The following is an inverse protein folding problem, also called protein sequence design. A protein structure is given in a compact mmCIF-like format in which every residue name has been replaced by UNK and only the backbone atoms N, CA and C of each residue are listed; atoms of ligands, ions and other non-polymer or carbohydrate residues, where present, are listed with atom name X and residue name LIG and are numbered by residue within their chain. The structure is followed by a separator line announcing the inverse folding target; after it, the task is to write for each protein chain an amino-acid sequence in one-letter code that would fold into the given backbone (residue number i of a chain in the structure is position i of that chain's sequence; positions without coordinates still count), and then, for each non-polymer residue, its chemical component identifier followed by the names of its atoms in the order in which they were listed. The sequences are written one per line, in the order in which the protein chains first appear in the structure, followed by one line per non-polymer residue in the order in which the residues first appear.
data_IF_091247998431
#
_entry.id   IF_091247998431
#
_cell.length_a   1.000
_cell.length_b   1.000
_cell.length_c   1.000
_cell.angle_alpha   90.00
_cell.angle_beta   90.00
_cell.angle_gamma   90.00
#
_symmetry.space_group_name_H-M   'P 1'
#
loop_
_entity.id
_entity.type
_entity.pdbx_description
1 polymer ?
#
# COMPACT_ATOMS: atom_id res chain seq x y z
N UNK A 1 11.71 -8.88 12.84
CA UNK A 1 10.56 -9.12 13.51
C UNK A 1 9.84 -10.73 13.92
N UNK A 2 9.96 -11.53 14.42
CA UNK A 2 9.47 -12.67 14.49
C UNK A 2 8.20 -12.70 14.64
N UNK A 3 6.99 -12.96 13.63
CA UNK A 3 5.79 -13.24 14.25
C UNK A 3 5.31 -14.11 15.37
N UNK A 4 5.35 -13.89 16.18
CA UNK A 4 5.35 -14.24 17.78
C UNK A 4 3.76 -14.18 18.14
N UNK A 5 3.25 -15.22 18.57
CA UNK A 5 1.92 -14.86 19.13
C UNK A 5 2.43 -14.40 21.39
N UNK A 6 1.30 -13.12 21.20
CA UNK A 6 1.19 -13.05 22.62
C UNK A 6 1.92 -14.01 24.01
N UNK A 7 1.25 -15.23 23.50
CA UNK A 7 1.28 -16.08 24.67
C UNK A 7 3.01 -16.57 24.87
N UNK A 8 3.85 -16.55 23.80
CA UNK A 8 5.16 -16.52 24.07
C UNK A 8 6.03 -15.97 25.13
N UNK A 9 5.43 -14.93 25.43
CA UNK A 9 6.05 -13.80 27.00
C UNK A 9 5.97 -15.18 28.06
N UNK A 10 5.29 -15.89 27.90
CA UNK A 10 4.76 -17.05 28.98
C UNK A 10 6.31 -18.28 28.85
N UNK A 11 6.40 -18.61 27.38
CA UNK A 11 7.67 -19.64 26.67
C UNK A 11 8.66 -20.22 28.03
N UNK A 12 8.77 -21.10 28.25
CA UNK A 12 10.27 -20.94 29.33
C UNK A 12 11.87 -20.37 28.53
N UNK A 13 12.01 -21.15 27.26
CA UNK A 13 12.54 -20.49 26.64
C UNK A 13 13.10 -19.31 25.95
N UNK A 14 12.19 -18.80 25.30
CA UNK A 14 11.65 -17.38 25.52
C UNK A 14 12.12 -16.39 27.07
N UNK A 15 12.02 -16.82 27.94
CA UNK A 15 12.25 -16.28 29.05
C UNK A 15 13.25 -16.62 29.66
N UNK A 16 13.75 -17.56 29.36
CA UNK A 16 15.60 -17.83 29.60
C UNK A 16 16.38 -16.91 28.87
N UNK A 17 15.89 -17.20 27.79
CA UNK A 17 16.79 -16.15 26.68
C UNK A 17 16.26 -14.66 26.65
N UNK A 18 16.03 -13.75 27.84
CA UNK A 18 15.58 -12.70 27.76
C UNK A 18 16.20 -12.23 28.64
N UNK A 19 16.49 -10.46 28.93
CA UNK A 19 16.80 -10.10 29.79
C UNK A 19 15.51 -9.09 30.67
N UNK A 20 14.46 -9.37 30.01
CA UNK A 20 13.26 -8.75 30.47
C UNK A 20 12.26 -9.44 31.62
N UNK A 21 12.34 -9.04 32.91
CA UNK A 21 11.21 -9.29 34.29
C UNK A 21 10.38 -10.19 33.25
N UNK A 22 9.72 -11.67 34.27
CA UNK A 22 8.88 -12.42 33.65
C UNK A 22 7.58 -12.05 33.62
N UNK A 23 6.38 -11.93 32.68
CA UNK A 23 5.70 -11.35 32.47
C UNK A 23 4.25 -12.61 32.16
N UNK A 24 3.09 -12.13 32.46
CA UNK A 24 1.64 -13.17 31.54
C UNK A 24 1.52 -12.58 30.33
N UNK A 25 0.57 -13.48 29.83
CA UNK A 25 0.41 -12.82 28.32
C UNK A 25 -1.05 -12.28 28.95
N UNK A 26 -1.62 -12.49 29.81
CA UNK A 26 -2.62 -11.51 30.38
C UNK A 26 -2.20 -10.12 30.83
N UNK A 27 -1.07 -10.44 31.52
CA UNK A 27 -0.53 -9.10 32.03
C UNK A 27 -0.35 -8.20 31.22
N UNK A 28 0.19 -8.72 29.69
CA UNK A 28 0.88 -8.09 28.54
C UNK A 28 -0.38 -7.19 27.86
N UNK A 29 -1.51 -7.84 27.63
CA UNK A 29 -2.83 -7.79 26.72
C UNK A 29 -3.57 -6.99 27.55
N UNK A 30 -3.34 -6.63 29.43
CA UNK A 30 -4.03 -5.59 30.32
C UNK A 30 -3.22 -4.31 29.86
N UNK A 31 -1.76 -4.35 29.80
CA UNK A 31 -1.15 -3.09 29.77
C UNK A 31 -1.39 -2.66 28.29
N UNK A 32 -1.57 -3.26 26.83
CA UNK A 32 -2.26 -2.86 25.65
C UNK A 32 -3.55 -2.05 26.25
N UNK A 33 -4.13 -2.32 26.72
CA UNK A 33 -5.33 -2.04 26.93
C UNK A 33 -5.46 -0.69 27.14
N UNK A 34 -4.56 -0.77 28.60
CA UNK A 34 -4.03 0.59 29.58
C UNK A 34 -3.56 1.36 28.50
N UNK A 35 -2.75 1.38 27.55
CA UNK A 35 -1.69 2.10 26.38
C UNK A 35 -3.19 2.58 25.69
N UNK A 36 -4.12 1.98 24.93
CA UNK A 36 -5.27 2.41 24.05
C UNK A 36 -5.68 3.15 24.72
N UNK A 37 -5.97 3.31 26.09
CA UNK A 37 -7.06 4.03 26.75
C UNK A 37 -6.45 5.04 26.90
N UNK A 38 -5.05 5.64 27.29
CA UNK A 38 -4.41 6.61 27.20
C UNK A 38 -4.00 7.11 26.06
N UNK A 39 -3.44 6.63 25.03
CA UNK A 39 -3.87 7.34 23.80
C UNK A 39 -4.86 7.82 23.15
N UNK A 40 -6.08 7.01 23.40
CA UNK A 40 -7.57 7.59 23.23
C UNK A 40 -8.07 8.35 23.85
N UNK A 41 -7.12 9.10 25.20
CA UNK A 41 -7.55 10.50 26.07
C UNK A 41 -6.84 11.53 25.24
N UNK A 42 -5.58 11.19 24.87
CA UNK A 42 -4.61 11.85 24.22
C UNK A 42 -5.30 12.54 22.91
N UNK A 43 -6.03 11.31 21.98
CA UNK A 43 -6.34 11.75 20.73
C UNK A 43 -7.57 12.55 20.93
N UNK A 44 -8.70 12.62 22.10
CA UNK A 44 -9.59 13.12 22.37
C UNK A 44 -9.75 14.64 22.45
N UNK A 45 -8.25 15.20 23.25
CA UNK A 45 -8.02 16.36 22.97
C UNK A 45 -6.91 17.21 22.30
N UNK A 46 -6.00 16.19 21.30
CA UNK A 46 -5.39 16.49 20.28
C UNK A 46 -6.22 16.67 18.90
N UNK A 47 -7.42 15.96 18.58
CA UNK A 47 -7.84 15.80 17.41
C UNK A 47 -8.82 17.66 16.99
N UNK A 48 -8.54 17.89 16.26
CA UNK A 48 -9.37 19.52 16.63
C UNK A 48 -11.03 19.38 15.62
N UNK A 49 -11.10 20.68 15.95
CA UNK A 49 -12.83 20.94 15.54
C UNK A 49 -13.14 20.48 14.11
N UNK A 50 -11.84 20.94 12.85
CA UNK A 50 -12.22 20.06 11.93
C UNK A 50 -10.69 18.79 11.36
N UNK A 51 -11.14 18.08 10.65
CA UNK A 51 -10.47 16.96 10.49
C UNK A 51 -10.66 16.42 9.19
N UNK A 52 -9.56 16.05 8.57
CA UNK A 52 -10.16 14.73 7.60
C UNK A 52 -9.77 13.60 8.03
N UNK A 53 -11.10 12.92 7.20
CA UNK A 53 -10.88 11.41 7.48
C UNK A 53 -10.15 10.43 6.31
N UNK A 54 -9.03 9.63 6.41
CA UNK A 54 -8.42 8.50 5.56
C UNK A 54 -9.27 7.11 5.87
N UNK A 55 -9.12 6.70 4.95
CA UNK A 55 -9.22 4.64 5.01
C UNK A 55 -8.71 4.05 3.77
N UNK A 56 -8.49 2.99 5.11
CA UNK A 56 -8.06 1.77 4.04
C UNK A 56 -8.41 0.58 4.76
N UNK A 57 -8.82 -0.06 3.43
CA UNK A 57 -9.42 -1.32 3.68
C UNK A 57 -9.13 -2.73 3.32
N UNK A 58 -9.08 -3.90 3.41
CA UNK A 58 -8.78 -4.99 3.62
C UNK A 58 -9.22 -6.13 3.77
N UNK A 59 -8.78 -7.67 3.06
CA UNK A 59 -9.25 -8.83 3.34
C UNK A 59 -9.14 -9.28 3.90
N UNK A 60 -8.89 -10.29 5.15
CA UNK A 60 -8.17 -11.27 6.05
C UNK A 60 -9.33 -12.41 6.20
N UNK A 61 -8.88 -13.93 6.11
CA UNK A 61 -9.13 -14.70 6.42
C UNK A 61 -11.17 -14.57 6.04
N UNK A 62 -11.50 -14.07 4.79
CA UNK A 62 -12.87 -14.65 5.09
C UNK A 62 -13.06 -12.64 5.45
N UNK A 63 -12.51 -12.09 6.00
CA UNK A 63 -12.99 -11.21 6.67
C UNK A 63 -12.58 -9.31 6.61
N UNK A 64 -13.66 -8.58 6.33
CA UNK A 64 -13.08 -7.11 5.90
C UNK A 64 -12.83 -6.59 6.85
N UNK A 65 -11.33 -6.12 6.88
CA UNK A 65 -11.07 -5.00 8.08
C UNK A 65 -10.86 -3.56 7.42
N UNK A 66 -11.40 -2.47 8.01
CA UNK A 66 -10.95 -1.27 7.82
C UNK A 66 -9.95 -0.08 8.75
N UNK A 67 -9.13 -0.12 8.74
CA UNK A 67 -8.42 1.05 9.73
C UNK A 67 -8.79 2.47 9.03
N UNK A 68 -8.68 3.20 9.83
CA UNK A 68 -9.90 4.41 9.88
C UNK A 68 -8.36 5.40 10.53
N UNK A 69 -8.31 6.51 10.11
CA UNK A 69 -7.01 7.55 10.54
C UNK A 69 -7.53 9.44 10.55
N UNK A 70 -7.44 9.67 11.31
CA UNK A 70 -7.45 11.06 11.78
C UNK A 70 -6.80 11.51 11.18
N UNK A 71 -6.98 13.06 10.06
CA UNK A 71 -6.03 14.04 9.24
C UNK A 71 -6.70 15.19 9.76
N UNK A 72 -5.05 15.93 10.66
CA UNK A 72 -5.69 17.45 10.95
C UNK A 72 -4.05 17.85 10.33
N UNK A 73 -4.49 19.70 10.89
CA UNK A 73 -3.47 20.58 10.55
C UNK A 73 -3.22 20.69 12.35
N UNK A 74 -1.69 20.54 12.99
CA UNK A 74 -2.30 21.50 14.29
C UNK A 74 -0.65 21.82 14.47
N UNK A 75 -0.25 23.34 14.85
CA UNK A 75 0.90 24.06 14.57
C UNK A 75 2.29 24.16 13.16
N UNK A 76 1.14 23.74 12.72
CA UNK A 76 1.01 23.98 11.13
C UNK A 76 2.19 22.64 10.32
N UNK A 77 1.66 21.47 11.42
CA UNK A 77 2.24 20.31 10.49
C UNK A 77 1.08 19.51 10.16
N UNK A 78 1.15 18.66 9.24
CA UNK A 78 -0.26 17.60 9.40
C UNK A 78 0.04 16.07 10.03
N UNK A 79 -0.95 15.96 10.75
CA UNK A 79 -0.64 15.13 11.72
C UNK A 79 -1.62 13.97 11.13
N UNK A 80 -1.62 12.39 11.06
CA UNK A 80 -1.91 11.03 10.72
C UNK A 80 -1.74 10.50 11.83
N UNK A 81 -3.39 10.21 12.45
CA UNK A 81 -3.44 9.17 13.95
C UNK A 81 -4.47 7.96 13.39
N UNK A 82 -4.54 6.94 13.69
CA UNK A 82 -4.95 5.92 13.62
C UNK A 82 -6.02 6.25 14.65
N UNK A 83 -7.36 6.16 14.40
CA UNK A 83 -8.29 6.21 15.04
C UNK A 83 -9.16 4.98 15.20
N UNK A 84 -9.33 3.96 14.86
CA UNK A 84 -9.45 2.71 14.95
C UNK A 84 -9.40 1.40 13.79
N UNK A 85 -9.03 0.34 14.22
CA UNK A 85 -9.21 -0.67 13.36
C UNK A 85 -10.25 -1.68 13.76
N UNK A 86 -11.14 -1.45 12.39
CA UNK A 86 -12.54 -3.15 13.25
C UNK A 86 -12.60 -3.47 11.71
N UNK A 87 -12.78 -4.98 12.06
CA UNK A 87 -13.51 -5.57 10.68
C UNK A 87 -14.81 -5.02 10.90
N UNK A 88 -15.85 -5.04 9.79
CA UNK A 88 -16.99 -4.99 9.18
C UNK A 88 -17.79 -6.06 9.75
N UNK A 89 -18.61 -5.59 10.99
CA UNK A 89 -19.33 -6.89 11.87
C UNK A 89 -20.62 -7.32 10.89
N UNK A 90 -21.04 -7.05 10.13
CA UNK A 90 -22.29 -7.49 9.31
C UNK A 90 -22.11 -8.15 8.20
N UNK A 91 -21.22 -8.03 7.91
CA UNK A 91 -20.90 -8.91 6.26
C UNK A 91 -20.91 -7.53 5.29
N UNK A 92 -22.31 -6.90 5.64
CA UNK A 92 -22.11 -5.90 4.52
C UNK A 92 -21.39 -5.19 4.07
N UNK A 93 -20.95 -4.57 3.05
CA UNK A 93 -19.90 -3.85 2.47
C UNK A 93 -20.64 -2.87 2.04
N UNK A 94 -22.06 -2.48 2.57
CA UNK A 94 -22.52 -1.11 2.33
C UNK A 94 -22.15 0.08 2.52
N UNK A 95 -22.29 1.05 2.18
CA UNK A 95 -22.18 2.32 2.29
C UNK A 95 -22.77 2.86 3.86
N UNK A 96 -23.88 2.54 4.05
CA UNK A 96 -24.13 2.26 5.16
C UNK A 96 -23.47 2.12 5.99
N UNK A 97 -23.12 1.02 6.55
CA UNK A 97 -22.01 0.32 7.18
C UNK A 97 -20.84 0.78 8.01
N UNK A 98 -19.97 1.24 6.52
CA UNK A 98 -18.88 1.95 6.61
C UNK A 98 -19.52 3.49 7.32
N UNK A 99 -20.49 4.42 6.90
CA UNK A 99 -20.84 5.62 7.92
C UNK A 99 -21.13 5.45 9.19
N UNK A 100 -21.97 4.50 8.99
CA UNK A 100 -22.05 4.05 10.75
C UNK A 100 -20.80 3.49 11.57
N UNK A 101 -20.03 2.69 10.61
CA UNK A 101 -18.44 2.71 11.71
C UNK A 101 -17.66 3.98 12.33
N UNK A 102 -17.98 5.06 11.29
CA UNK A 102 -16.72 5.87 11.02
C UNK A 102 -17.45 6.62 12.53
N UNK A 103 -18.97 7.02 12.07
CA UNK A 103 -19.28 7.71 13.45
C UNK A 103 -19.44 7.11 15.34
N UNK A 104 -19.24 5.55 14.99
CA UNK A 104 -19.29 4.93 15.83
C UNK A 104 -17.70 5.41 16.97
N UNK A 105 -16.75 5.25 15.61
CA UNK A 105 -15.43 5.62 15.89
C UNK A 105 -14.92 6.89 16.52
N UNK A 106 -15.80 8.13 15.74
CA UNK A 106 -15.45 9.36 16.29
C UNK A 106 -16.12 9.57 17.58
N UNK A 107 -17.35 9.09 18.01
CA UNK A 107 -17.85 9.26 19.05
C UNK A 107 -17.07 8.99 20.31
N UNK A 108 -16.10 7.65 20.17
CA UNK A 108 -15.12 7.54 20.78
C UNK A 108 -14.46 9.05 21.49
N UNK A 109 -13.69 9.53 20.42
CA UNK A 109 -12.64 10.65 20.84
C UNK A 109 -13.82 12.00 20.52
N UNK A 110 -15.50 12.18 20.76
CA UNK A 110 -16.39 13.47 21.41
C UNK A 110 -16.30 14.25 19.76
N UNK A 111 -16.03 13.10 18.26
CA UNK A 111 -16.31 14.01 17.22
C UNK A 111 -17.13 13.55 16.71
N UNK A 112 -17.83 14.24 15.98
CA UNK A 112 -19.26 14.21 14.60
C UNK A 112 -18.56 13.79 13.38
N UNK A 113 -19.53 13.33 12.01
CA UNK A 113 -19.25 13.17 10.97
C UNK A 113 -19.26 15.25 10.42
N UNK A 114 -19.73 15.70 11.30
CA UNK A 114 -20.26 17.34 10.47
C UNK A 114 -18.89 17.72 10.95
N UNK A 115 -17.87 17.35 11.77
CA UNK A 115 -16.93 17.92 11.55
C UNK A 115 -15.62 17.13 10.91
N UNK A 116 -16.21 16.50 9.86
CA UNK A 116 -15.14 15.73 8.76
C UNK A 116 -15.35 16.93 7.75
N UNK A 117 -14.58 17.71 7.02
CA UNK A 117 -13.96 18.48 6.01
C UNK A 117 -13.81 17.48 4.43
N UNK A 118 -13.18 16.74 4.84
CA UNK A 118 -12.90 15.62 3.59
C UNK A 118 -12.74 13.81 4.09
N UNK A 119 -13.10 13.28 2.89
CA UNK A 119 -12.32 11.71 3.07
C UNK A 119 -11.10 11.34 2.11
N UNK A 120 -10.09 10.86 2.27
CA UNK A 120 -9.12 10.32 1.72
C UNK A 120 -9.15 8.91 1.80
N UNK A 121 -9.21 8.31 0.35
CA UNK A 121 -9.24 7.03 -0.06
C UNK A 121 -9.05 6.80 -1.47
N UNK A 122 -8.89 5.43 -2.09
CA UNK A 122 -8.83 5.40 -3.22
C UNK A 122 -10.03 6.09 -3.92
N UNK A 123 -10.44 5.89 -5.36
CA UNK A 123 -11.05 6.62 -6.10
C UNK A 123 -12.67 5.11 -6.41
N UNK A 124 -12.29 3.86 -5.13
CA UNK A 124 -13.59 3.17 -5.51
C UNK A 124 -14.69 3.44 -5.14
N UNK A 125 -15.91 3.09 -5.60
CA UNK A 125 -16.88 3.19 -6.02
C UNK A 125 -17.45 3.37 -4.33
N UNK A 126 -17.26 2.50 -3.70
CA UNK A 126 -17.43 2.74 -1.78
C UNK A 126 -17.16 3.81 -1.50
N UNK A 127 -16.07 4.13 -1.61
CA UNK A 127 -15.47 5.68 -0.86
C UNK A 127 -15.84 6.98 -1.55
N UNK A 128 -16.63 6.88 -2.84
CA UNK A 128 -17.33 7.61 -3.78
C UNK A 128 -18.47 7.76 -3.10
N UNK A 129 -19.05 6.60 -2.80
CA UNK A 129 -20.49 6.85 -2.31
C UNK A 129 -20.96 7.65 -0.61
N UNK A 130 -18.98 6.72 -0.12
CA UNK A 130 -19.32 6.97 1.52
C UNK A 130 -19.33 8.89 1.44
N UNK A 131 -18.33 9.11 0.61
CA UNK A 131 -17.91 10.64 0.35
C UNK A 131 -18.98 11.32 0.16
N UNK A 132 -20.15 11.20 -1.08
CA UNK A 132 -21.35 11.66 -1.55
C UNK A 132 -22.45 11.41 -0.13
N UNK A 133 -22.21 10.28 0.66
CA UNK A 133 -23.32 9.73 1.76
C UNK A 133 -23.01 10.92 2.82
N UNK A 134 -21.90 11.36 3.00
CA UNK A 134 -21.27 12.24 4.12
C UNK A 134 -21.88 13.41 3.41
N UNK A 135 -21.69 14.21 2.22
CA UNK A 135 -21.64 14.90 2.01
C UNK A 135 -20.43 15.66 1.68
N UNK A 136 -19.10 15.56 1.75
CA UNK A 136 -17.88 15.55 2.12
C UNK A 136 -17.30 15.39 1.00
N UNK A 137 -16.15 16.38 -0.11
CA UNK A 137 -15.22 15.60 -1.08
C UNK A 137 -14.44 14.41 -0.44
N UNK A 138 -13.89 13.84 -1.85
CA UNK A 138 -13.14 12.38 -1.68
C UNK A 138 -11.71 13.31 -2.46
N UNK A 139 -10.72 13.32 -1.19
CA UNK A 139 -9.76 13.13 -1.77
C UNK A 139 -9.03 11.93 -2.48
N UNK A 140 -8.95 12.04 -3.36
CA UNK A 140 -8.46 10.97 -4.61
C UNK A 140 -6.71 10.88 -3.84
N UNK A 141 -6.52 9.65 -3.10
CA UNK A 141 -5.00 9.04 -2.69
C UNK A 141 -4.39 9.49 -4.02
N UNK A 142 -3.33 10.64 -3.60
CA UNK A 142 -1.87 10.63 -4.88
C UNK A 142 -2.06 8.99 -5.47
N UNK A 143 -1.49 8.26 -4.75
CA UNK A 143 -0.81 7.12 -5.09
C UNK A 143 -1.49 6.26 -6.09
N UNK A 144 -3.02 6.45 -6.15
CA UNK A 144 -4.15 5.91 -6.75
C UNK A 144 -4.04 7.24 -8.02
N UNK A 145 -4.07 8.24 -7.84
CA UNK A 145 -4.01 9.25 -9.28
C UNK A 145 -2.68 8.82 -9.75
N UNK A 146 -1.71 8.73 -9.22
CA UNK A 146 -0.47 8.29 -9.56
C UNK A 146 -0.28 6.97 -10.53
N UNK A 147 -0.80 5.75 -9.85
CA UNK A 147 -1.00 4.49 -10.04
C UNK A 147 -2.01 4.74 -11.51
N UNK A 148 -3.22 5.41 -11.55
CA UNK A 148 -4.11 5.67 -12.58
C UNK A 148 -3.07 6.20 -14.26
N UNK A 149 -2.21 7.34 -13.68
CA UNK A 149 -1.46 8.39 -14.47
C UNK A 149 -0.35 6.99 -15.17
N UNK A 150 0.24 6.56 -14.51
CA UNK A 150 1.09 5.37 -15.04
C UNK A 150 0.80 4.51 -15.62
N UNK A 151 -0.70 3.83 -15.05
CA UNK A 151 -1.62 2.77 -16.15
C UNK A 151 -1.69 3.50 -17.88
N UNK A 152 -2.03 4.43 -17.81
CA UNK A 152 -2.42 4.85 -18.77
C UNK A 152 -0.96 4.99 -19.55
N UNK A 153 0.00 5.72 -18.88
CA UNK A 153 1.56 5.66 -19.85
C UNK A 153 2.02 4.16 -20.22
N UNK A 154 1.79 3.24 -19.41
CA UNK A 154 1.78 1.62 -19.52
C UNK A 154 1.45 1.45 -20.70
N UNK A 155 0.14 1.88 -20.81
CA UNK A 155 -0.71 1.26 -22.20
C UNK A 155 -0.39 1.17 -23.57
N UNK A 156 0.53 1.94 -24.10
CA UNK A 156 1.25 1.71 -25.31
C UNK A 156 2.32 0.08 -25.25
N UNK A 157 2.68 -0.05 -23.88
CA UNK A 157 3.82 -1.46 -23.47
C UNK A 157 3.50 -2.46 -23.14
N UNK A 158 2.24 -2.42 -22.94
CA UNK A 158 1.22 -3.11 -22.44
C UNK A 158 1.40 -4.65 -23.02
N UNK A 159 1.49 -4.99 -24.46
CA UNK A 159 1.69 -6.20 -24.88
C UNK A 159 3.78 -6.50 -24.64
N UNK A 160 3.99 -5.80 -24.58
CA UNK A 160 5.61 -6.16 -24.03
C UNK A 160 6.10 -7.09 -22.92
N UNK A 161 4.75 -6.08 -22.36
CA UNK A 161 4.93 -6.17 -20.00
C UNK A 161 4.47 -7.50 -20.23
N UNK A 162 3.25 -8.03 -20.88
CA UNK A 162 2.30 -8.99 -20.95
C UNK A 162 3.36 -10.67 -21.41
N UNK A 163 4.43 -10.41 -22.30
CA UNK A 163 5.02 -10.85 -22.84
C UNK A 163 6.09 -11.96 -21.46
N UNK A 164 6.53 -10.50 -21.34
CA UNK A 164 7.67 -10.51 -19.63
C UNK A 164 6.81 -11.44 -18.67
N UNK A 165 5.61 -10.90 -18.47
CA UNK A 165 4.54 -11.50 -17.52
C UNK A 165 4.49 -13.10 -17.49
N UNK A 166 4.08 -13.30 -18.76
CA UNK A 166 4.06 -14.58 -19.56
C UNK A 166 5.36 -15.96 -19.44
N UNK A 167 6.70 -15.49 -19.71
CA UNK A 167 7.31 -15.60 -19.21
C UNK A 167 8.25 -15.72 -17.83
N UNK A 168 7.58 -14.59 -17.28
CA UNK A 168 7.88 -14.93 -15.46
C UNK A 168 7.06 -16.33 -14.80
N UNK A 169 6.00 -16.05 -15.36
CA UNK A 169 4.96 -17.21 -15.08
C UNK A 169 5.64 -18.50 -14.99
N UNK A 170 6.11 -19.02 -16.64
CA UNK A 170 6.72 -19.83 -16.87
C UNK A 170 8.12 -20.67 -16.09
N UNK A 171 8.70 -19.50 -16.27
CA UNK A 171 10.00 -19.84 -15.17
C UNK A 171 9.67 -20.20 -13.85
N UNK A 172 8.15 -20.12 -13.15
CA UNK A 172 8.00 -20.29 -11.97
C UNK A 172 7.48 -22.04 -12.22
N UNK A 173 7.10 -22.43 -13.14
CA UNK A 173 7.32 -24.05 -12.93
C UNK A 173 8.30 -24.74 -12.43
N UNK A 174 7.88 -25.80 -12.22
CA UNK A 174 8.87 -26.56 -10.89
C UNK A 174 10.47 -26.93 -11.67
N UNK A 175 10.23 -27.30 -12.85
CA UNK A 175 11.29 -28.32 -13.81
C UNK A 175 12.17 -26.55 -14.27
N UNK A 176 11.64 -25.52 -14.82
CA UNK A 176 12.32 -24.10 -15.45
C UNK A 176 13.08 -23.81 -13.85
N UNK A 177 11.81 -23.77 -12.76
CA UNK A 177 12.18 -23.01 -11.84
C UNK A 177 13.65 -23.45 -11.20
N UNK A 178 13.35 -25.14 -11.10
CA UNK A 178 14.46 -25.75 -10.72
C UNK A 178 16.14 -25.97 -11.06
N UNK A 179 15.90 -25.08 -12.33
CA UNK A 179 16.92 -25.13 -13.13
C UNK A 179 17.33 -23.49 -12.35
N UNK A 180 16.34 -22.56 -12.88
CA UNK A 180 16.91 -20.65 -12.79
C UNK A 180 17.24 -21.10 -11.11
N UNK A 181 16.83 -21.25 -9.95
CA UNK A 181 16.86 -21.72 -8.93
C UNK A 181 18.91 -21.85 -8.44
N UNK A 182 19.49 -22.34 -9.64
CA UNK A 182 20.73 -22.52 -9.41
C UNK A 182 21.84 -21.75 -10.03
N UNK A 183 21.10 -20.68 -10.47
CA UNK A 183 21.55 -19.61 -10.66
C UNK A 183 21.61 -17.71 -10.62
N UNK A 184 20.35 -17.47 -9.98
CA UNK A 184 19.76 -16.37 -9.48
C UNK A 184 18.86 -16.79 -8.81
N UNK A 185 17.63 -15.89 -8.35
CA UNK A 185 16.60 -15.30 -7.41
C UNK A 185 15.47 -15.98 -8.20
N UNK A 186 14.35 -15.92 -7.52
CA UNK A 186 13.02 -16.26 -8.14
C UNK A 186 12.40 -15.42 -8.73
N UNK A 187 11.85 -15.63 -9.76
CA UNK A 187 10.62 -15.18 -10.70
C UNK A 187 9.71 -14.48 -10.00
N UNK A 188 9.14 -13.24 -10.68
CA UNK A 188 8.08 -12.75 -9.59
C UNK A 188 7.00 -12.29 -10.69
N UNK A 189 6.14 -12.50 -10.98
CA UNK A 189 4.81 -12.20 -11.61
C UNK A 189 4.31 -10.77 -11.44
N UNK A 190 3.89 -9.99 -11.81
CA UNK A 190 2.53 -8.40 -11.76
C UNK A 190 1.69 -8.69 -11.52
N UNK A 191 0.89 -7.81 -11.25
CA UNK A 191 -0.28 -7.76 -10.47
C UNK A 191 -0.62 -6.38 -11.16
N UNK A 192 -1.82 -6.69 -12.31
CA UNK A 192 -2.03 -5.50 -13.72
C UNK A 192 -2.59 -4.41 -12.42
N UNK A 193 -3.51 -4.72 -11.88
CA UNK A 193 -4.01 -3.35 -11.18
C UNK A 193 -3.22 -2.37 -10.69
N UNK A 194 -1.79 -3.10 -10.42
CA UNK A 194 -1.09 -2.35 -9.45
C UNK A 194 0.45 -2.01 -10.22
N UNK A 195 0.91 -0.40 -10.89
CA UNK A 195 2.23 0.06 -11.54
C UNK A 195 3.29 -0.40 -10.85
N UNK A 196 3.46 -0.39 -9.14
CA UNK A 196 4.70 -0.80 -8.53
C UNK A 196 4.84 -2.49 -8.68
N UNK A 197 3.76 -3.35 -9.13
CA UNK A 197 3.74 -4.65 -9.69
C UNK A 197 4.54 -4.79 -10.64
N UNK A 198 4.19 -3.98 -11.77
CA UNK A 198 4.86 -4.00 -12.68
C UNK A 198 6.49 -3.62 -12.86
N UNK A 199 6.90 -2.40 -11.76
CA UNK A 199 8.13 -1.84 -11.74
C UNK A 199 9.04 -3.24 -10.84
N UNK A 200 8.49 -3.61 -10.19
CA UNK A 200 9.20 -5.17 -9.36
C UNK A 200 9.28 -6.44 -10.31
N UNK A 201 8.21 -6.08 -11.21
CA UNK A 201 8.48 -7.52 -12.70
C UNK A 201 9.95 -7.19 -13.25
N UNK A 202 9.39 -5.83 -13.87
CA UNK A 202 10.78 -5.42 -14.68
C UNK A 202 11.92 -5.29 -14.13
N UNK A 203 12.60 -5.14 -13.01
CA UNK A 203 13.68 -4.92 -11.89
C UNK A 203 13.88 -6.36 -11.90
N UNK A 204 12.99 -7.10 -11.63
CA UNK A 204 13.52 -9.14 -11.17
C UNK A 204 14.09 -9.19 -12.87
N UNK A 205 13.23 -8.98 -13.36
CA UNK A 205 13.56 -9.42 -14.97
C UNK A 205 14.76 -9.01 -15.61
N UNK A 206 14.73 -7.93 -15.57
CA UNK A 206 16.66 -7.04 -16.18
C UNK A 206 17.07 -7.90 -14.89
N UNK A 207 17.33 -8.07 -14.09
CA UNK A 207 18.49 -8.74 -13.15
C UNK A 207 18.90 -9.89 -13.67
N UNK A 208 18.25 -11.03 -13.50
CA UNK A 208 17.84 -12.38 -14.18
C UNK A 208 18.33 -12.74 -15.07
N UNK A 209 17.81 -11.72 -16.61
CA UNK A 209 18.27 -12.21 -18.01
C UNK A 209 18.86 -12.84 -18.66
N UNK A 210 20.32 -12.91 -17.65
CA UNK A 210 21.54 -12.86 -18.16
C UNK A 210 21.45 -14.88 -17.47
N UNK A 211 20.69 -15.05 -17.09
CA UNK A 211 20.65 -16.56 -16.57
C UNK A 211 19.76 -17.25 -17.01
N UNK A 212 18.62 -16.62 -17.18
CA UNK A 212 17.44 -17.03 -18.29
C UNK A 212 17.77 -17.98 -19.48
N UNK A 213 18.98 -17.51 -19.87
CA UNK A 213 19.61 -18.31 -20.68
C UNK A 213 19.54 -19.52 -20.49
N UNK A 214 20.31 -20.13 -19.43
CA UNK A 214 19.82 -21.45 -18.87
C UNK A 214 19.37 -22.18 -18.94
N UNK A 215 17.64 -21.77 -19.22
CA UNK A 215 16.69 -22.58 -18.96
C UNK A 215 16.36 -22.56 -20.58
N UNK A 216 16.66 -23.84 -21.18
CA UNK A 216 16.05 -24.14 -22.37
C UNK A 216 15.13 -23.94 -23.06
N UNK A 217 14.24 -24.16 -21.79
CA UNK A 217 12.85 -24.51 -22.32
C UNK A 217 12.08 -23.22 -22.65
N UNK A 218 12.60 -22.44 -22.27
CA UNK A 218 11.83 -20.74 -22.38
C UNK A 218 12.48 -20.19 -23.29
N UNK A 219 13.35 -20.48 -24.06
CA UNK A 219 14.61 -19.84 -24.89
C UNK A 219 13.76 -18.57 -25.78
N UNK A 220 12.79 -19.79 -26.22
CA UNK A 220 12.07 -18.92 -27.14
C UNK A 220 10.84 -17.61 -26.81
N UNK A 221 10.97 -17.74 -25.54
CA UNK A 221 10.03 -17.02 -24.97
C UNK A 221 10.65 -15.55 -24.47
N UNK A 222 12.32 -15.79 -24.38
CA UNK A 222 12.97 -14.46 -23.67
C UNK A 222 12.88 -13.33 -24.80
N UNK A 223 12.63 -12.22 -24.11
CA UNK A 223 12.60 -11.08 -25.27
C UNK A 223 13.78 -10.80 -26.25
N UNK A 224 13.39 -10.52 -27.70
CA UNK A 224 14.70 -10.36 -28.16
C UNK A 224 15.70 -8.86 -27.71
N UNK A 225 16.84 -9.10 -28.47
CA UNK A 225 17.55 -7.69 -28.17
C UNK A 225 16.67 -6.08 -28.07
N UNK A 226 16.02 -6.17 -28.94
CA UNK A 226 15.16 -4.69 -29.33
C UNK A 226 14.38 -4.82 -28.36
N UNK A 227 13.27 -5.20 -27.94
CA UNK A 227 12.49 -5.75 -27.38
C UNK A 227 13.12 -5.60 -25.60
N UNK A 228 13.89 -6.27 -25.65
CA UNK A 228 14.94 -6.21 -23.83
C UNK A 228 15.06 -4.61 -24.31
N UNK A 229 15.74 -3.69 -24.60
CA UNK A 229 16.22 -2.12 -24.86
C UNK A 229 14.95 -1.39 -24.42
N UNK A 230 14.13 -1.64 -25.06
CA UNK A 230 12.62 -0.93 -24.54
C UNK A 230 12.47 -1.11 -22.93
N UNK A 231 12.37 -2.08 -22.49
CA UNK A 231 12.03 -2.44 -21.32
C UNK A 231 13.08 -1.89 -20.31
N UNK A 232 14.38 -2.27 -21.02
CA UNK A 232 15.38 -1.20 -19.88
C UNK A 232 14.74 0.44 -19.83
N UNK A 233 14.85 0.76 -20.92
CA UNK A 233 14.65 2.08 -21.00
C UNK A 233 13.05 2.64 -20.00
N UNK A 234 11.73 2.09 -20.51
CA UNK A 234 10.61 1.74 -19.68
C UNK A 234 10.99 1.79 -17.85
N UNK A 235 11.92 0.84 -17.74
CA UNK A 235 12.23 0.47 -16.48
C UNK A 235 13.20 1.77 -15.60
N UNK A 236 14.16 2.20 -16.37
CA UNK A 236 14.82 3.75 -16.13
C UNK A 236 13.77 4.95 -15.67
N UNK A 237 12.56 4.85 -16.81
CA UNK A 237 11.78 5.65 -16.82
C UNK A 237 11.01 5.42 -15.18
N UNK A 238 10.25 4.15 -14.90
CA UNK A 238 9.62 3.72 -13.86
C UNK A 238 10.51 4.10 -12.38
N UNK A 239 11.75 3.80 -12.38
CA UNK A 239 12.45 4.35 -11.15
C UNK A 239 12.45 6.05 -10.97
N UNK A 240 12.26 6.83 -11.73
CA UNK A 240 11.66 8.29 -11.24
C UNK A 240 10.09 8.43 -10.32
N UNK A 241 9.50 7.43 -10.75
CA UNK A 241 8.36 7.50 -10.33
C UNK A 241 8.33 6.62 -8.75
N UNK A 242 9.46 5.85 -8.96
CA UNK A 242 9.26 5.03 -7.57
C UNK A 242 10.01 5.93 -6.60
N UNK A 243 11.45 6.57 -6.99
CA UNK A 243 12.10 7.65 -6.30
C UNK A 243 10.94 8.39 -5.50
N UNK A 244 10.12 8.84 -6.41
CA UNK A 244 8.94 10.01 -6.07
C UNK A 244 7.84 9.19 -4.64
N UNK A 245 7.63 8.29 -4.84
CA UNK A 245 6.49 6.89 -3.86
C UNK A 245 7.53 6.95 -2.51
N UNK A 246 8.46 6.84 -3.25
CA UNK A 246 9.24 6.64 -1.76
C UNK A 246 9.93 8.05 -1.38
N UNK A 247 10.28 9.10 -2.04
CA UNK A 247 10.11 10.47 -0.80
C UNK A 247 8.59 10.66 -0.04
N UNK A 248 7.67 10.51 -0.71
CA UNK A 248 6.35 10.52 -0.14
C UNK A 248 6.35 9.83 1.37
N UNK A 249 7.03 8.55 1.35
CA UNK A 249 6.76 7.60 2.75
C UNK A 249 7.98 8.38 3.61
N UNK A 250 8.55 9.21 3.43
CA UNK A 250 8.95 9.94 4.54
C UNK A 250 8.32 11.22 5.11
N UNK A 251 8.60 11.59 6.50
CA UNK A 251 7.26 12.20 7.59
C UNK A 251 8.21 13.39 6.97
N UNK A 252 9.32 13.55 6.39
CA UNK A 252 9.71 15.41 6.53
C UNK A 252 8.93 15.70 4.94
N UNK A 253 8.13 15.46 3.97
CA UNK A 253 7.78 15.78 2.65
C UNK A 253 6.75 16.76 3.19
N UNK A 254 6.73 18.02 2.90
CA UNK A 254 5.51 18.70 2.38
C UNK A 254 4.62 18.74 1.97
N UNK A 255 3.05 18.95 2.15
CA UNK A 255 2.22 18.60 1.13
C UNK A 255 1.96 19.32 -0.24
N UNK A 256 2.54 21.00 -0.19
CA UNK A 256 2.59 21.98 -0.95
C UNK A 256 3.72 21.51 -2.30
N UNK A 257 5.12 20.64 -1.43
CA UNK A 257 6.05 20.24 -2.58
C UNK A 257 5.49 18.78 -2.90
N UNK A 258 4.90 17.81 -2.23
CA UNK A 258 3.96 16.88 -2.76
C UNK A 258 3.13 17.45 -4.10
N UNK A 259 2.10 18.23 -3.76
CA UNK A 259 1.79 18.53 -5.10
C UNK A 259 2.04 19.28 -6.21
N UNK A 260 3.56 19.90 -6.43
CA UNK A 260 4.21 20.42 -7.07
C UNK A 260 5.21 18.84 -8.13
N UNK A 261 5.44 18.11 -7.22
CA UNK A 261 5.98 16.68 -7.67
C UNK A 261 5.19 16.23 -8.21
N UNK A 262 4.11 16.08 -7.84
CA UNK A 262 2.99 14.98 -8.60
C UNK A 262 2.67 16.11 -9.77
N UNK A 263 2.25 17.19 -9.84
CA UNK A 263 1.98 18.15 -11.22
C UNK A 263 3.15 17.73 -11.99
N UNK A 264 4.46 18.16 -11.42
CA UNK A 264 5.58 17.78 -12.31
C UNK A 264 5.79 16.41 -13.31
N UNK A 265 5.36 15.61 -12.33
CA UNK A 265 5.44 14.17 -12.63
C UNK A 265 4.25 14.04 -13.68
N UNK A 266 3.01 13.82 -13.55
CA UNK A 266 2.01 13.93 -14.23
C UNK A 266 2.17 15.21 -15.79
N UNK A 267 3.13 16.73 -15.81
CA UNK A 267 3.29 16.92 -16.81
C UNK A 267 4.47 16.47 -17.74
N UNK A 268 5.40 15.78 -16.99
CA UNK A 268 6.02 14.95 -17.88
C UNK A 268 6.12 13.37 -18.26
N UNK A 269 4.52 12.83 -17.95
CA UNK A 269 3.83 12.17 -18.39
C UNK A 269 3.06 12.42 -19.88
N UNK A 270 2.38 13.51 -19.82
CA UNK A 270 2.00 14.45 -20.86
C UNK A 270 3.03 14.77 -21.84
N UNK A 271 4.17 15.47 -21.66
CA UNK A 271 4.98 16.01 -22.60
C UNK A 271 6.07 14.62 -23.34
N UNK A 272 5.66 14.00 -23.05
CA UNK A 272 6.74 12.48 -23.62
C UNK A 272 6.09 12.45 -25.11
N UNK A 273 6.76 12.17 -26.00
CA UNK A 273 6.26 12.18 -27.30
C UNK A 273 5.99 10.33 -27.50
N UNK A 274 5.19 10.03 -27.70
CA UNK A 274 4.45 8.94 -28.30
C UNK A 274 4.83 8.50 -29.61
N UNK A 275 5.72 7.62 -29.49
CA UNK A 275 6.19 6.96 -30.78
C UNK A 275 5.19 6.12 -31.03
#
# INVERSE_FOLDING_TARGET
MRNMPVHEVEDELTRAMSKLRPVTAKAVKKCMKGIAIKIGIKLKRELETLLGLMCDGWTHAGMQYVALYGVYEADGEVHMRQLGLSPLTDGSQTTEAYVKMFKNVLEVYNKTLNMVGSLVGDNFKTNISIATKMGVPLEACASHRLNLAIKKYLASYETLLDEVNALMLELRHENNFGELKKHTDHPVKRNVTRWSSTFTMLERYIRIRPEIKKVEAVEERIPTVGKHRKLAALFEHLKKFESICKRRQHEDTDMAELRLILMASLQSILSWPTT
#
